data_IF_669156826011
#
_entry.id   IF_669156826011
#
_cell.length_a   1.000
_cell.length_b   1.000
_cell.length_c   1.000
_cell.angle_alpha   90.00
_cell.angle_beta   90.00
_cell.angle_gamma   90.00
#
_symmetry.space_group_name_H-M   'P 1'
#
loop_
_entity.id
_entity.type
_entity.pdbx_description
1 polymer ?
#
# COMPACT_ATOMS: atom_id res chain seq x y z
N UNK A 1 -9.21 1.34 4.40
CA UNK A 1 -10.84 1.47 3.58
C UNK A 1 -11.45 2.06 5.20
N UNK A 2 -12.23 0.87 6.32
CA UNK A 2 -12.85 1.74 7.70
C UNK A 2 -12.56 2.84 8.13
N UNK A 3 -11.09 3.14 8.01
CA UNK A 3 -10.84 4.06 8.89
C UNK A 3 -11.35 5.20 8.62
N UNK A 4 -10.96 4.97 6.69
CA UNK A 4 -11.35 6.75 6.20
C UNK A 4 -12.80 6.33 5.70
N UNK A 5 -13.36 5.74 5.92
CA UNK A 5 -14.45 5.14 5.47
C UNK A 5 -14.58 5.07 3.67
N UNK A 6 -13.33 4.50 3.33
CA UNK A 6 -13.45 4.85 1.42
C UNK A 6 -13.80 3.25 0.93
N UNK A 7 -14.73 2.89 0.50
CA UNK A 7 -15.00 1.50 -0.49
C UNK A 7 -13.64 0.83 -0.81
N UNK A 8 -13.16 -0.38 -0.54
CA UNK A 8 -11.80 -0.80 -0.67
C UNK A 8 -11.73 -0.98 -2.45
N UNK A 9 -12.95 -1.36 -2.93
CA UNK A 9 -12.63 -0.93 -4.38
C UNK A 9 -11.85 1.01 -5.11
N UNK A 10 -12.66 1.32 -4.39
CA UNK A 10 -12.90 3.02 -4.83
C UNK A 10 -11.03 3.43 -4.27
N UNK A 11 -10.57 2.74 -2.83
CA UNK A 11 -9.31 2.85 -2.31
C UNK A 11 -8.42 2.21 -2.94
N UNK A 12 -8.40 1.39 -3.74
CA UNK A 12 -7.52 0.59 -4.92
C UNK A 12 -7.02 1.27 -6.04
N UNK A 13 -8.91 1.88 -6.73
CA UNK A 13 -8.59 2.78 -8.11
C UNK A 13 -7.35 3.95 -7.63
N UNK A 14 -7.50 4.19 -6.51
CA UNK A 14 -6.81 5.94 -6.14
C UNK A 14 -4.95 5.27 -5.97
N UNK A 15 -4.71 4.30 -5.17
CA UNK A 15 -3.87 3.86 -4.91
C UNK A 15 -2.74 3.54 -6.08
N UNK A 16 -3.19 3.01 -6.95
CA UNK A 16 -2.79 2.36 -8.28
C UNK A 16 -3.10 3.90 -9.49
N UNK A 17 -3.81 4.85 -9.74
CA UNK A 17 -3.41 5.87 -9.98
C UNK A 17 -4.57 5.93 -11.48
N UNK A 18 -5.57 4.83 -10.95
CA UNK A 18 -6.67 5.56 -11.95
C UNK A 18 -7.75 6.46 -11.33
N UNK A 19 -7.76 6.86 -10.05
CA UNK A 19 -8.49 7.99 -9.95
C UNK A 19 -7.77 8.66 -8.83
N UNK A 20 -8.31 9.81 -9.02
CA UNK A 20 -8.16 11.05 -7.93
C UNK A 20 -8.86 10.90 -6.44
N UNK A 21 -8.07 11.44 -5.73
CA UNK A 21 -9.32 11.82 -4.53
C UNK A 21 -9.05 13.10 -4.40
N UNK A 22 -10.53 13.72 -3.55
CA UNK A 22 -10.26 15.07 -3.20
C UNK A 22 -10.00 15.16 -1.97
N UNK A 23 -8.35 16.43 -1.16
CA UNK A 23 -8.07 16.19 -0.17
C UNK A 23 -8.71 17.17 0.63
N UNK A 24 -8.86 18.67 -0.53
CA UNK A 24 -9.43 19.78 0.50
C UNK A 24 -10.78 20.04 -1.09
N UNK A 25 -11.96 20.06 -0.56
CA UNK A 25 -12.62 21.16 -1.46
C UNK A 25 -12.75 22.48 -1.63
N UNK A 26 -12.17 23.15 -0.98
CA UNK A 26 -12.58 24.20 -1.28
C UNK A 26 -13.54 24.72 -1.27
N UNK A 27 -13.75 26.10 -2.26
CA UNK A 27 -15.33 26.46 -2.63
C UNK A 27 -15.97 26.42 -3.61
N UNK A 28 -16.17 24.69 -3.69
CA UNK A 28 -16.53 23.58 -4.28
C UNK A 28 -17.62 22.56 -4.22
N UNK A 29 -18.49 22.38 -4.50
CA UNK A 29 -19.87 21.60 -4.33
C UNK A 29 -19.11 20.04 -4.67
N UNK A 30 -17.57 19.85 -3.91
CA UNK A 30 -17.20 18.93 -4.00
C UNK A 30 -16.93 18.37 -2.72
N UNK A 31 -16.61 16.83 -2.18
CA UNK A 31 -16.59 16.33 -1.10
C UNK A 31 -15.75 15.80 -0.73
N UNK A 32 -15.01 16.30 0.76
CA UNK A 32 -13.76 15.55 1.33
C UNK A 32 -14.06 14.11 1.24
N UNK A 33 -12.64 13.53 0.79
CA UNK A 33 -12.19 12.05 0.41
C UNK A 33 -13.26 11.37 -0.77
N UNK A 34 -13.81 12.63 -1.70
CA UNK A 34 -14.87 12.16 -3.24
C UNK A 34 -13.82 11.60 -4.07
N UNK A 35 -13.85 10.16 -4.83
CA UNK A 35 -13.41 9.60 -6.00
C UNK A 35 -13.66 10.02 -6.82
N UNK A 36 -12.95 10.57 -7.47
CA UNK A 36 -12.81 11.28 -9.10
C UNK A 36 -12.56 10.50 -10.06
N UNK A 37 -12.72 9.94 -11.23
CA UNK A 37 -12.34 9.29 -12.34
C UNK A 37 -11.39 10.79 -13.12
N UNK A 38 -10.95 10.05 -14.26
CA UNK A 38 -10.27 11.42 -14.86
C UNK A 38 -10.97 12.28 -15.58
N UNK A 39 -12.11 11.73 -16.02
CA UNK A 39 -13.17 12.61 -16.86
C UNK A 39 -13.68 13.72 -16.15
N UNK A 40 -14.08 13.13 -14.87
CA UNK A 40 -14.71 13.58 -13.74
C UNK A 40 -13.94 15.01 -12.97
N UNK A 41 -12.38 14.19 -13.09
CA UNK A 41 -11.53 15.37 -12.65
C UNK A 41 -11.72 16.60 -13.52
N UNK A 42 -11.28 16.29 -14.83
CA UNK A 42 -11.31 16.87 -15.82
C UNK A 42 -12.54 18.20 -15.50
N UNK A 43 -13.79 17.36 -15.41
CA UNK A 43 -14.82 18.27 -15.48
C UNK A 43 -14.95 19.55 -14.50
N UNK A 44 -14.59 18.79 -13.69
CA UNK A 44 -14.46 19.45 -11.96
C UNK A 44 -13.49 20.88 -12.00
N UNK A 45 -12.12 20.54 -12.89
CA UNK A 45 -11.11 21.39 -13.11
C UNK A 45 -11.71 22.51 -14.10
N UNK A 46 -12.39 22.10 -15.21
CA UNK A 46 -13.06 23.40 -16.53
C UNK A 46 -14.36 24.26 -15.10
N UNK A 47 -15.08 23.64 -14.48
CA UNK A 47 -15.90 24.06 -13.53
C UNK A 47 -15.58 24.99 -12.34
N UNK A 48 -14.74 24.85 -11.81
CA UNK A 48 -14.30 25.71 -10.50
C UNK A 48 -12.67 26.48 -11.03
N UNK A 49 -12.14 25.71 -11.70
CA UNK A 49 -11.05 26.47 -11.81
C UNK A 49 -9.55 25.94 -11.44
N UNK A 50 -8.66 25.88 -11.98
CA UNK A 50 -7.49 24.78 -11.81
C UNK A 50 -7.11 25.62 -10.24
N UNK A 51 -6.76 24.71 -9.23
CA UNK A 51 -6.40 25.12 -7.53
C UNK A 51 -7.66 25.62 -6.59
N UNK A 52 -8.68 25.35 -7.43
CA UNK A 52 -10.33 25.91 -6.63
C UNK A 52 -10.07 24.28 -5.64
N UNK A 53 -9.85 23.69 -5.90
CA UNK A 53 -9.55 22.47 -4.80
C UNK A 53 -8.65 21.08 -4.84
N UNK A 54 -8.21 20.93 -4.23
CA UNK A 54 -6.83 19.88 -4.31
C UNK A 54 -7.78 18.24 -3.78
N UNK A 55 -7.27 17.97 -5.42
CA UNK A 55 -6.99 16.63 -5.12
C UNK A 55 -6.03 15.60 -6.35
N UNK A 56 -5.83 14.59 -5.60
CA UNK A 56 -4.46 14.19 -5.78
C UNK A 56 -4.66 12.34 -6.29
N UNK A 57 -3.60 11.67 -6.42
CA UNK A 57 -3.52 10.04 -6.25
C UNK A 57 -2.74 9.64 -5.44
N UNK A 58 -2.85 8.20 -5.22
CA UNK A 58 -1.54 6.98 -5.33
C UNK A 58 -1.59 7.08 -3.46
N UNK A 59 -0.41 6.66 -3.29
CA UNK A 59 -0.20 6.34 -1.49
C UNK A 59 -0.37 7.64 -0.82
N UNK A 60 0.22 8.60 -1.58
CA UNK A 60 1.06 10.03 -0.78
C UNK A 60 -0.57 10.80 -0.29
N UNK A 61 -1.39 10.85 -1.32
CA UNK A 61 -2.84 10.84 -1.16
C UNK A 61 -3.39 10.55 -0.02
N UNK A 62 -3.66 8.89 0.37
CA UNK A 62 -4.00 8.41 1.00
C UNK A 62 -3.42 8.64 2.46
N UNK A 63 -1.89 9.38 2.34
CA UNK A 63 -1.13 9.34 3.66
C UNK A 63 -1.40 10.65 4.13
N UNK A 64 -1.49 11.72 3.06
CA UNK A 64 -2.26 12.79 3.52
C UNK A 64 -3.00 13.08 4.23
N UNK A 65 -4.53 12.25 3.74
CA UNK A 65 -5.81 12.09 4.79
C UNK A 65 -5.44 11.25 5.71
N UNK A 66 -5.02 10.52 6.29
CA UNK A 66 -4.45 9.66 7.59
C UNK A 66 -3.74 10.69 8.60
N UNK A 67 -2.75 11.51 8.09
CA UNK A 67 -2.11 12.14 8.74
C UNK A 67 -3.21 13.29 9.46
N UNK A 68 -4.39 14.04 8.52
CA UNK A 68 -5.21 15.23 9.12
C UNK A 68 -6.26 14.61 10.33
N UNK A 69 -6.66 13.15 10.60
CA UNK A 69 -7.17 12.21 11.18
C UNK A 69 -6.76 12.62 12.72
N UNK A 70 -8.04 13.62 13.05
CA UNK A 70 -8.20 13.35 14.48
C UNK A 70 -8.34 12.02 15.45
N UNK A 71 -7.91 11.06 15.75
CA UNK A 71 -8.61 10.08 16.54
C UNK A 71 -8.99 9.87 17.42
N UNK A 72 -8.98 11.10 18.51
CA UNK A 72 -9.59 11.01 19.53
C UNK A 72 -10.81 11.59 19.63
N UNK A 73 -11.42 12.71 18.46
CA UNK A 73 -12.09 13.24 18.28
C UNK A 73 -13.27 12.36 17.35
N UNK A 74 -12.58 11.19 16.70
CA UNK A 74 -12.89 10.19 15.86
C UNK A 74 -13.70 9.66 16.14
N UNK A 75 -12.83 8.80 17.71
CA UNK A 75 -13.66 8.17 18.80
C UNK A 75 -14.48 8.36 19.71
N UNK A 76 -15.00 9.83 20.20
CA UNK A 76 -15.94 9.99 20.60
C UNK A 76 -17.16 10.57 19.40
N UNK A 77 -16.95 10.83 18.28
CA UNK A 77 -18.07 10.78 17.14
C UNK A 77 -18.38 9.36 17.31
N UNK A 78 -18.16 8.43 16.91
CA UNK A 78 -18.42 6.99 16.73
C UNK A 78 -18.86 6.18 18.20
N UNK A 79 -18.15 6.72 19.49
CA UNK A 79 -19.35 5.90 20.56
C UNK A 79 -20.35 6.57 20.64
N UNK A 80 -20.72 7.95 20.04
CA UNK A 80 -21.95 8.61 19.97
C UNK A 80 -23.20 7.90 18.97
N UNK A 81 -22.93 7.84 17.75
CA UNK A 81 -23.06 7.09 16.53
C UNK A 81 -23.47 6.07 16.79
N UNK A 82 -22.87 4.97 17.65
CA UNK A 82 -22.69 3.81 18.48
C UNK A 82 -24.58 3.82 19.34
N UNK A 83 -24.63 4.67 19.98
CA UNK A 83 -25.16 5.26 21.03
C UNK A 83 -26.63 5.17 20.11
N UNK A 84 -26.55 6.25 19.06
CA UNK A 84 -27.83 6.70 18.36
C UNK A 84 -28.29 5.48 17.36
N UNK A 85 -27.20 4.66 17.27
CA UNK A 85 -27.59 3.74 15.52
C UNK A 85 -28.40 2.67 16.33
N UNK A 86 -28.59 2.04 14.76
CA UNK A 86 -29.42 0.67 14.91
C UNK A 86 -29.11 -0.34 13.66
N UNK A 87 -29.23 -1.32 13.79
CA UNK A 87 -28.92 -2.45 12.97
C UNK A 87 -27.34 -2.33 12.24
N UNK A 88 -27.33 -2.21 11.10
CA UNK A 88 -25.98 -2.48 9.80
C UNK A 88 -25.38 -1.45 10.19
N UNK A 89 -25.36 -0.27 10.61
CA UNK A 89 -24.66 1.20 10.50
C UNK A 89 -24.09 0.50 11.71
N UNK A 90 -24.90 0.87 13.30
CA UNK A 90 -24.19 0.35 14.66
C UNK A 90 -22.97 -0.66 14.05
N UNK A 91 -23.11 -2.21 13.46
CA UNK A 91 -22.44 -2.86 13.53
C UNK A 91 -20.59 -2.37 12.77
N UNK A 92 -21.24 -1.37 11.61
CA UNK A 92 -19.80 -0.81 10.80
C UNK A 92 -19.83 0.33 11.53
N UNK A 93 -19.89 0.67 12.74
CA UNK A 93 -19.67 1.60 13.46
C UNK A 93 -18.79 1.15 14.43
N UNK A 94 -19.38 0.35 15.13
CA UNK A 94 -18.01 -0.52 15.84
C UNK A 94 -17.01 -1.20 15.43
N UNK A 95 -17.26 -1.82 14.28
CA UNK A 95 -15.79 -2.57 13.91
C UNK A 95 -15.16 -1.03 13.43
N UNK A 96 -15.00 -0.20 13.17
CA UNK A 96 -14.41 1.18 12.76
C UNK A 96 -13.70 1.54 14.25
N UNK A 97 -14.68 1.58 15.20
CA UNK A 97 -14.08 2.13 16.44
C UNK A 97 -13.24 1.44 17.36
N UNK A 98 -13.15 -0.14 16.62
CA UNK A 98 -12.28 -1.06 17.42
C UNK A 98 -11.06 -0.91 16.68
N UNK A 99 -10.94 -0.45 15.49
CA UNK A 99 -9.82 0.05 14.80
C UNK A 99 -8.89 1.48 15.17
N UNK A 100 -10.03 2.26 15.31
CA UNK A 100 -9.53 3.39 15.96
C UNK A 100 -8.79 3.54 17.25
N UNK A 101 -9.28 2.54 18.44
CA UNK A 101 -9.27 2.24 19.67
C UNK A 101 -7.63 1.55 19.41
N UNK A 102 -7.76 0.43 18.85
CA UNK A 102 -6.50 -0.20 18.61
C UNK A 102 -5.30 0.99 18.24
N UNK A 103 -5.59 2.06 16.85
CA UNK A 103 -4.17 2.99 17.04
C UNK A 103 -4.17 3.80 18.38
N UNK A 104 -4.88 4.36 19.33
CA UNK A 104 -5.03 4.45 20.34
C UNK A 104 -4.30 4.18 21.46
N UNK A 105 -4.65 3.44 21.61
CA UNK A 105 -4.24 2.37 22.59
C UNK A 105 -2.57 1.96 22.14
N UNK A 106 -1.98 1.89 21.24
CA UNK A 106 -1.17 1.51 20.27
C UNK A 106 0.05 2.20 20.50
N UNK A 107 -0.61 3.38 20.08
CA UNK A 107 0.80 4.62 19.78
C UNK A 107 0.96 4.73 18.58
N UNK A 108 0.31 3.76 17.84
CA UNK A 108 0.91 3.87 16.53
C UNK A 108 -0.01 4.83 15.42
N UNK A 109 0.80 5.48 14.84
CA UNK A 109 -0.13 6.31 13.77
C UNK A 109 -0.49 5.45 12.45
N UNK A 110 -1.71 5.75 12.14
CA UNK A 110 -2.73 5.73 10.93
C UNK A 110 -1.56 5.60 9.94
N UNK A 111 -1.07 6.55 9.85
CA UNK A 111 -0.18 7.06 8.43
C UNK A 111 0.99 6.06 8.11
N UNK A 112 1.60 5.71 9.40
CA UNK A 112 2.58 4.83 9.42
C UNK A 112 2.26 3.18 8.71
N UNK A 113 0.69 3.26 7.88
CA UNK A 113 0.76 2.42 7.16
C UNK A 113 0.99 2.12 5.36
N UNK A 114 1.53 3.57 5.64
CA UNK A 114 1.89 4.13 4.18
C UNK A 114 3.51 4.15 4.55
N UNK A 115 4.21 3.16 3.78
CA UNK A 115 5.48 3.33 4.08
C UNK A 115 6.57 4.24 2.78
N UNK A 116 7.13 4.42 3.46
CA UNK A 116 8.17 6.24 3.05
C UNK A 116 9.19 5.13 2.40
N UNK A 117 9.88 4.63 3.28
CA UNK A 117 11.34 3.95 3.02
C UNK A 117 11.11 2.20 3.21
N UNK A 118 11.46 1.36 2.06
CA UNK A 118 11.01 -0.22 2.03
C UNK A 118 12.51 -0.51 2.67
N UNK A 119 12.42 -1.53 3.87
CA UNK A 119 12.79 -2.26 4.53
C UNK A 119 13.78 -3.41 3.90
N UNK A 120 15.29 -3.49 3.86
CA UNK A 120 15.84 -4.62 3.25
C UNK A 120 16.54 -5.45 3.80
N UNK A 121 15.93 -6.68 3.77
CA UNK A 121 16.48 -7.88 4.92
C UNK A 121 17.69 -8.12 4.88
N UNK A 122 18.34 -8.30 5.65
CA UNK A 122 20.48 -9.13 5.89
C UNK A 122 20.51 -10.08 4.54
N UNK A 123 21.30 -10.22 3.87
CA UNK A 123 21.95 -11.08 3.00
C UNK A 123 21.89 -12.30 3.28
N UNK A 124 22.07 -12.69 4.14
CA UNK A 124 22.00 -14.16 4.94
C UNK A 124 20.61 -14.48 4.71
N UNK A 125 19.90 -13.34 4.82
CA UNK A 125 18.02 -14.53 4.72
C UNK A 125 18.03 -14.62 3.37
N UNK A 126 18.57 -13.93 2.34
CA UNK A 126 18.35 -13.76 0.71
C UNK A 126 19.81 -14.20 0.18
N UNK A 127 20.44 -15.38 0.42
CA UNK A 127 21.42 -15.98 -0.06
C UNK A 127 21.90 -15.58 -1.66
N UNK A 128 22.72 -15.32 -2.23
CA UNK A 128 23.57 -15.90 -3.27
C UNK A 128 24.87 -16.96 -3.21
N UNK A 129 24.43 -17.99 -3.73
CA UNK A 129 25.48 -19.28 -3.69
C UNK A 129 26.08 -19.63 -5.26
N UNK A 130 27.44 -19.92 -5.42
CA UNK A 130 27.86 -20.08 -6.28
C UNK A 130 27.84 -21.86 -6.42
N UNK A 131 27.37 -22.19 -7.30
CA UNK A 131 27.33 -23.71 -7.88
C UNK A 131 28.31 -23.78 -8.85
N UNK A 132 28.74 -25.34 -9.20
CA UNK A 132 29.56 -26.02 -9.64
C UNK A 132 29.41 -25.59 -11.02
N UNK A 133 30.37 -24.78 -11.67
CA UNK A 133 30.42 -24.85 -13.16
C UNK A 133 30.07 -23.23 -13.35
N UNK A 134 30.35 -22.47 -12.29
CA UNK A 134 30.08 -21.06 -11.86
C UNK A 134 29.18 -19.96 -12.18
N UNK A 135 27.76 -21.20 -11.89
CA UNK A 135 26.63 -20.59 -11.94
C UNK A 135 26.28 -19.91 -10.57
N UNK A 136 25.38 -19.02 -10.36
CA UNK A 136 25.15 -18.69 -9.23
C UNK A 136 23.55 -19.09 -8.93
N UNK A 137 23.16 -19.59 -7.61
CA UNK A 137 21.79 -19.34 -7.09
C UNK A 137 21.41 -18.37 -6.18
N UNK A 138 19.96 -17.94 -6.56
CA UNK A 138 19.81 -16.55 -6.08
C UNK A 138 18.40 -17.34 -5.28
N UNK A 139 18.21 -16.38 -4.33
CA UNK A 139 16.55 -16.29 -3.66
C UNK A 139 16.03 -15.16 -4.80
N UNK A 140 14.62 -15.99 -4.50
CA UNK A 140 14.00 -15.06 -5.51
C UNK A 140 13.41 -13.47 -5.03
N UNK A 141 13.46 -13.11 -3.46
CA UNK A 141 13.67 -11.66 -3.05
C UNK A 141 15.14 -11.38 -3.54
N UNK A 142 15.77 -11.37 -4.03
CA UNK A 142 16.72 -10.55 -4.87
C UNK A 142 16.78 -10.15 -5.95
N UNK A 143 15.71 -10.73 -6.91
CA UNK A 143 15.29 -10.51 -7.99
C UNK A 143 13.97 -9.31 -7.92
N UNK A 144 12.65 -9.86 -6.51
CA UNK A 144 12.01 -8.85 -6.48
C UNK A 144 12.60 -7.38 -5.54
N UNK A 145 13.36 -7.22 -4.94
CA UNK A 145 14.04 -6.20 -4.81
C UNK A 145 15.05 -5.44 -5.70
N UNK A 146 15.68 -5.90 -6.90
CA UNK A 146 16.10 -5.31 -8.16
C UNK A 146 15.28 -4.73 -8.78
N UNK A 147 13.82 -5.56 -9.19
CA UNK A 147 12.44 -5.04 -9.68
C UNK A 147 11.97 -3.42 -9.08
N UNK A 148 12.51 -3.57 -8.02
CA UNK A 148 12.09 -2.19 -6.72
C UNK A 148 12.72 -1.31 -6.84
N UNK A 149 13.75 -1.24 -7.14
CA UNK A 149 15.26 -0.69 -7.34
C UNK A 149 15.24 -0.33 -8.64
N UNK A 150 15.42 -0.86 -9.42
CA UNK A 150 14.93 -0.43 -11.12
C UNK A 150 14.13 0.18 -11.47
N UNK A 151 12.65 0.10 -10.66
CA UNK A 151 11.75 0.99 -11.28
C UNK A 151 11.81 2.44 -10.47
N UNK A 152 12.33 2.30 -9.36
CA UNK A 152 12.66 3.56 -8.27
C UNK A 152 13.42 4.46 -8.95
N UNK A 153 14.77 3.75 -9.54
CA UNK A 153 15.61 4.72 -10.50
C UNK A 153 15.18 5.14 -11.73
N UNK A 154 14.08 4.49 -12.39
CA UNK A 154 13.87 4.61 -13.50
C UNK A 154 12.86 6.31 -13.78
N UNK A 155 12.00 5.81 -12.27
CA UNK A 155 11.19 7.10 -11.87
C UNK A 155 11.83 8.24 -11.09
N UNK A 156 13.15 8.34 -10.84
CA UNK A 156 13.99 9.22 -9.87
C UNK A 156 14.17 10.18 -12.01
N UNK A 157 14.95 9.23 -12.41
CA UNK A 157 14.99 9.68 -13.91
C UNK A 157 14.41 10.46 -14.58
N UNK A 158 12.96 9.60 -14.93
CA UNK A 158 11.90 10.55 -15.53
C UNK A 158 11.16 11.79 -14.56
N UNK A 159 11.14 11.78 -13.41
CA UNK A 159 11.51 13.05 -12.33
C UNK A 159 12.22 14.16 -13.05
N UNK A 160 13.56 13.59 -12.98
CA UNK A 160 14.81 14.31 -13.22
C UNK A 160 14.62 14.87 -14.82
N UNK A 161 13.95 14.50 -15.62
CA UNK A 161 14.13 15.06 -17.26
C UNK A 161 12.38 15.78 -17.52
N UNK A 162 12.03 15.71 -16.33
CA UNK A 162 10.53 16.61 -16.69
C UNK A 162 9.36 15.93 -17.07
N UNK A 163 9.60 14.55 -17.69
CA UNK A 163 8.63 13.69 -18.34
C UNK A 163 6.81 13.89 -18.16
N UNK A 164 6.10 13.80 -19.58
CA UNK A 164 4.49 13.96 -19.10
C UNK A 164 4.15 13.18 -17.69
N UNK A 165 3.31 14.12 -17.44
CA UNK A 165 2.51 13.18 -16.37
C UNK A 165 2.13 11.77 -16.39
N UNK A 166 1.70 11.85 -17.84
CA UNK A 166 0.92 9.98 -17.46
C UNK A 166 2.39 8.98 -17.71
N UNK A 167 3.36 9.28 -17.72
CA UNK A 167 4.48 8.33 -17.84
C UNK A 167 4.92 8.26 -16.82
N UNK A 168 4.97 9.45 -15.63
CA UNK A 168 5.50 9.29 -14.44
C UNK A 168 3.88 8.83 -13.69
N UNK A 169 3.19 9.05 -13.87
CA UNK A 169 1.95 8.00 -13.52
C UNK A 169 1.90 6.67 -13.45
N UNK A 170 2.25 6.20 -14.35
CA UNK A 170 2.49 5.18 -15.12
C UNK A 170 3.49 4.08 -14.39
N UNK A 171 4.87 5.09 -14.37
CA UNK A 171 6.47 4.59 -13.79
C UNK A 171 5.83 4.41 -11.94
N UNK A 172 5.11 5.59 -11.68
CA UNK A 172 4.48 4.81 -10.44
C UNK A 172 3.98 3.67 -9.73
N UNK A 173 3.25 3.74 -10.34
CA UNK A 173 1.89 2.86 -10.80
C UNK A 173 3.03 1.21 -10.68
N UNK A 174 3.42 1.29 -11.87
CA UNK A 174 4.77 -0.19 -12.24
C UNK A 174 5.38 0.16 -10.86
N UNK A 175 5.81 1.08 -10.33
CA UNK A 175 6.37 0.61 -8.99
C UNK A 175 5.76 0.32 -7.66
N UNK A 176 4.35 0.68 -7.53
CA UNK A 176 3.80 0.51 -6.14
C UNK A 176 3.66 -1.15 -6.75
N UNK A 177 3.11 -1.61 -7.84
CA UNK A 177 2.83 -3.03 -8.06
C UNK A 177 4.32 -4.05 -7.84
N UNK A 178 5.44 -3.28 -8.04
CA UNK A 178 6.87 -4.10 -7.88
C UNK A 178 6.59 -4.21 -6.54
N UNK A 179 6.52 -3.12 -5.68
CA UNK A 179 6.49 -3.19 -3.82
C UNK A 179 5.54 -4.32 -3.34
N UNK A 180 3.88 -4.40 -3.98
CA UNK A 180 3.04 -5.62 -3.82
C UNK A 180 3.92 -6.66 -4.30
N UNK A 181 4.37 -7.18 -4.78
CA UNK A 181 4.88 -8.39 -5.16
C UNK A 181 5.95 -8.55 -4.59
N UNK A 182 7.21 -7.72 -3.63
CA UNK A 182 7.46 -8.05 -3.10
C UNK A 182 7.30 -8.55 -1.73
N UNK A 183 6.22 -7.86 -1.07
CA UNK A 183 5.43 -8.05 0.20
C UNK A 183 4.46 -9.55 -0.03
N UNK A 184 3.48 -9.58 -1.06
CA UNK A 184 3.13 -10.45 -1.09
C UNK A 184 2.76 -10.49 -2.55
N UNK A 185 3.30 -11.54 -2.96
CA UNK A 185 3.02 -12.11 -4.57
C UNK A 185 2.25 -12.98 -4.66
N UNK A 186 0.96 -12.23 -5.80
CA UNK A 186 0.12 -13.07 -6.10
C UNK A 186 -1.17 -12.67 -5.41
N UNK A 187 -1.20 -11.47 -4.46
CA UNK A 187 -2.57 -11.24 -3.68
C UNK A 187 -3.14 -10.73 -4.96
N UNK A 188 -2.48 -9.65 -5.29
CA UNK A 188 -3.18 -8.75 -6.29
C UNK A 188 -3.14 -9.10 -7.78
N UNK A 189 -3.80 -9.68 -8.71
CA UNK A 189 -3.79 -10.28 -10.15
C UNK A 189 -2.88 -11.54 -10.22
N UNK A 190 -2.64 -11.15 -11.36
CA UNK A 190 -1.36 -12.26 -11.25
C UNK A 190 -0.17 -12.24 -10.88
N UNK A 191 0.44 -13.58 -10.24
CA UNK A 191 2.41 -12.95 -9.64
C UNK A 191 3.14 -13.00 -10.77
N UNK A 192 4.02 -12.76 -10.03
CA UNK A 192 5.44 -11.93 -10.67
C UNK A 192 6.17 -13.73 -11.25
N UNK A 193 6.23 -13.58 -11.59
CA UNK A 193 7.10 -14.88 -12.46
C UNK A 193 8.73 -14.97 -12.62
N UNK A 194 9.29 -16.25 -12.55
CA UNK A 194 10.57 -16.12 -12.93
C UNK A 194 10.86 -17.33 -14.00
N UNK A 195 12.38 -17.61 -14.58
CA UNK A 195 12.42 -18.91 -15.27
C UNK A 195 11.14 -19.62 -15.10
N UNK A 196 11.09 -20.73 -16.13
CA UNK A 196 9.86 -21.63 -16.02
C UNK A 196 8.60 -21.14 -15.85
N UNK A 197 8.37 -19.55 -15.80
CA UNK A 197 6.92 -19.46 -15.24
C UNK A 197 6.77 -19.82 -13.68
N UNK A 198 7.47 -19.73 -13.29
CA UNK A 198 7.47 -20.11 -11.54
C UNK A 198 7.16 -18.71 -11.01
N UNK A 199 6.17 -19.53 -10.05
CA UNK A 199 5.72 -18.00 -9.17
C UNK A 199 7.05 -17.34 -8.25
N UNK A 200 7.84 -16.17 -8.33
CA UNK A 200 9.02 -15.61 -7.22
C UNK A 200 8.20 -16.23 -5.74
N UNK A 201 8.63 -16.37 -4.29
CA UNK A 201 8.89 -16.50 -3.44
C UNK A 201 8.44 -15.18 -2.98
N UNK A 202 7.58 -14.45 -2.19
CA UNK A 202 7.77 -12.84 -1.58
C UNK A 202 7.93 -13.34 -0.21
N UNK A 203 8.22 -11.94 0.36
CA UNK A 203 8.16 -11.97 1.94
C UNK A 203 7.29 -12.59 2.73
N UNK A 204 6.18 -13.08 2.25
CA UNK A 204 4.74 -13.36 2.74
C UNK A 204 5.04 -14.84 2.74
N UNK A 205 5.37 -15.08 1.66
CA UNK A 205 5.12 -16.71 1.50
C UNK A 205 6.67 -17.70 2.26
N UNK A 206 7.82 -16.50 2.87
CA UNK A 206 9.12 -17.02 3.89
C UNK A 206 8.16 -17.10 5.16
N UNK A 207 7.32 -16.00 5.67
CA UNK A 207 6.84 -16.20 6.89
C UNK A 207 5.53 -17.39 6.85
N UNK A 208 4.57 -17.41 5.89
CA UNK A 208 3.21 -18.10 6.02
C UNK A 208 3.62 -19.99 5.60
N UNK A 209 2.94 -20.74 6.19
CA UNK A 209 2.89 -22.36 5.73
C UNK A 209 4.01 -23.22 6.36
N UNK A 210 4.33 -24.29 6.45
CA UNK A 210 4.81 -25.48 6.22
C UNK A 210 6.51 -25.33 6.06
N UNK A 211 6.55 -24.39 5.21
CA UNK A 211 8.64 -23.80 5.15
C UNK A 211 8.60 -22.58 5.43
N UNK A 212 7.42 -22.49 5.80
CA UNK A 212 7.91 -20.87 6.46
C UNK A 212 8.54 -20.78 7.58
N UNK A 213 9.12 -19.53 7.85
CA UNK A 213 10.36 -19.32 9.48
C UNK A 213 9.25 -19.86 10.88
N UNK A 214 7.91 -19.50 11.33
CA UNK A 214 7.29 -19.63 12.09
C UNK A 214 7.36 -20.93 12.12
N UNK A 215 6.59 -21.86 11.54
CA UNK A 215 6.85 -23.22 11.62
C UNK A 215 8.29 -23.84 11.35
N UNK A 216 8.81 -23.75 10.51
CA UNK A 216 10.48 -24.76 9.86
C UNK A 216 11.13 -24.31 10.78
N UNK A 217 11.44 -22.70 12.06
CA UNK A 217 12.64 -22.48 12.30
C UNK A 217 12.75 -22.37 14.00
N UNK A 218 10.87 -21.58 14.08
CA UNK A 218 10.64 -20.83 15.62
C UNK A 218 9.93 -22.09 16.41
N UNK A 219 8.77 -22.70 15.53
CA UNK A 219 8.43 -23.72 16.43
C UNK A 219 8.52 -25.03 16.95
N UNK A 220 9.45 -25.54 15.69
CA UNK A 220 10.46 -26.47 15.21
C UNK A 220 11.67 -26.19 15.00
N UNK A 221 12.83 -26.21 15.49
CA UNK A 221 14.32 -26.58 15.41
C UNK A 221 14.79 -27.82 14.88
N UNK A 222 15.90 -27.77 13.86
CA UNK A 222 17.04 -28.80 13.56
C UNK A 222 17.70 -28.78 14.59
N UNK A 223 18.25 -28.92 15.44
CA UNK A 223 19.72 -28.80 16.42
C UNK A 223 20.33 -30.21 16.64
N UNK A 224 21.85 -29.82 16.46
CA UNK A 224 23.13 -30.64 16.95
C UNK A 224 22.54 -31.18 17.73
N UNK A 225 22.87 -32.72 17.93
CA UNK A 225 22.85 -33.36 19.61
C UNK A 225 24.15 -33.41 19.78
N UNK A 226 24.42 -33.10 20.65
CA UNK A 226 25.94 -32.97 21.52
C UNK A 226 25.73 -34.12 22.39
#
# INVERSE_FOLDING_TARGET
GLILEIAPRQLERVLYFAAYIVLDPGDTNLSKKQVLNETEYQTAVATYGKGSFKAQMGAEAIQYLLKELDLPALEKALKKEIEEGSGQRKVKCIRRLEEVEAFLHSGNKPEWMILDVIPVIPPDLRPMVQLDGGRFATSDLNDLYRRVINRNNRLKKLLDLGAPDIIVRNEKRMLQEAVDALIDNGRRGRPVTGPGNRALKSLSDMLKGKQGRFRQNLLGKRVDYS
#
